data_IF_324467784799
#
_entry.id   IF_324467784799
#
_cell.length_a   1.000
_cell.length_b   1.000
_cell.length_c   1.000
_cell.angle_alpha   90.00
_cell.angle_beta   90.00
_cell.angle_gamma   90.00
#
_symmetry.space_group_name_H-M   'P 1'
#
loop_
_entity.id
_entity.type
_entity.pdbx_description
1 polymer ?
#
# COMPACT_ATOMS: atom_id res chain seq x y z
N UNK A 1 13.19 19.28 -55.35
CA UNK A 1 14.00 19.17 -53.88
C UNK A 1 13.42 20.48 -53.29
N UNK A 2 12.95 20.24 -51.83
CA UNK A 2 12.99 21.22 -50.71
C UNK A 2 13.40 20.36 -49.63
N UNK A 3 13.97 20.80 -48.87
CA UNK A 3 15.17 20.69 -47.83
C UNK A 3 14.20 20.50 -46.82
N UNK A 4 14.35 20.06 -45.79
CA UNK A 4 14.83 19.79 -44.31
C UNK A 4 14.46 21.05 -43.08
N UNK A 5 13.34 20.72 -42.41
CA UNK A 5 13.26 21.46 -41.15
C UNK A 5 12.54 20.42 -39.99
N UNK A 6 13.35 20.07 -39.44
CA UNK A 6 12.73 19.39 -38.13
C UNK A 6 13.60 20.26 -36.81
N UNK A 7 12.85 20.44 -36.24
CA UNK A 7 13.59 21.16 -34.55
C UNK A 7 13.01 22.41 -34.18
N UNK A 8 11.57 22.11 -33.29
CA UNK A 8 11.03 22.93 -32.98
C UNK A 8 10.18 22.59 -31.59
N UNK A 9 9.83 21.50 -31.70
CA UNK A 9 8.27 21.11 -30.98
C UNK A 9 8.43 20.25 -29.72
N UNK A 10 10.21 20.08 -29.37
CA UNK A 10 10.14 19.18 -27.99
C UNK A 10 10.60 19.57 -27.00
N UNK A 11 11.25 21.27 -26.93
CA UNK A 11 11.47 21.51 -26.07
C UNK A 11 10.30 22.35 -24.98
N UNK A 12 9.48 22.81 -25.67
CA UNK A 12 8.46 23.84 -24.94
C UNK A 12 7.35 22.82 -24.67
N UNK A 13 7.26 21.74 -24.73
CA UNK A 13 6.49 20.76 -23.86
C UNK A 13 6.98 20.20 -22.63
N UNK A 14 8.42 19.54 -22.23
CA UNK A 14 8.95 19.51 -21.32
C UNK A 14 9.18 20.38 -20.01
N UNK A 15 9.01 21.77 -20.81
CA UNK A 15 9.64 22.85 -19.61
C UNK A 15 8.01 23.60 -18.85
N UNK A 16 6.61 23.24 -20.09
CA UNK A 16 5.69 23.30 -19.19
C UNK A 16 4.97 21.94 -18.56
N UNK A 17 5.38 20.74 -18.97
CA UNK A 17 5.43 19.96 -17.59
C UNK A 17 6.42 19.78 -16.31
N UNK A 18 7.08 20.27 -16.26
CA UNK A 18 8.10 20.53 -15.57
C UNK A 18 7.76 21.87 -14.49
N UNK A 19 7.16 23.04 -15.16
CA UNK A 19 6.56 24.19 -14.80
C UNK A 19 5.25 23.63 -13.88
N UNK A 20 4.39 22.77 -14.80
CA UNK A 20 3.43 22.10 -13.30
C UNK A 20 3.67 21.42 -12.54
N UNK A 21 4.53 20.08 -12.67
CA UNK A 21 4.88 19.55 -11.85
C UNK A 21 5.97 20.13 -10.53
N UNK A 22 6.87 21.48 -10.53
CA UNK A 22 7.08 22.31 -9.81
C UNK A 22 5.84 23.24 -9.27
N UNK A 23 4.67 23.13 -9.75
CA UNK A 23 3.51 23.86 -9.34
C UNK A 23 2.79 23.30 -8.71
N UNK A 24 2.90 22.22 -9.01
CA UNK A 24 1.71 20.95 -8.49
C UNK A 24 2.97 20.44 -7.27
N UNK A 25 3.90 20.03 -6.96
CA UNK A 25 5.37 19.89 -5.52
C UNK A 25 5.28 21.78 -4.99
N UNK A 26 5.06 22.79 -5.18
CA UNK A 26 4.83 23.96 -4.31
C UNK A 26 3.72 24.28 -4.16
N UNK A 27 2.47 23.66 -4.72
CA UNK A 27 0.99 24.18 -4.23
C UNK A 27 0.85 22.97 -3.22
N UNK A 28 1.32 21.58 -3.62
CA UNK A 28 1.33 20.66 -2.60
C UNK A 28 2.65 20.48 -1.65
N UNK A 29 3.47 21.82 -0.61
CA UNK A 29 4.03 21.29 -0.18
C UNK A 29 3.66 20.85 1.68
N UNK A 30 2.92 21.36 1.93
CA UNK A 30 2.12 20.90 3.08
C UNK A 30 1.74 19.61 2.97
N UNK A 31 0.70 18.98 1.73
CA UNK A 31 0.61 18.07 1.82
C UNK A 31 1.42 17.07 1.28
N UNK A 32 2.51 16.98 0.77
CA UNK A 32 3.72 16.22 0.67
C UNK A 32 4.70 15.88 2.36
N UNK A 33 4.28 17.24 2.84
CA UNK A 33 4.93 16.56 4.46
C UNK A 33 3.90 16.44 5.07
N UNK A 34 2.82 16.09 4.86
CA UNK A 34 1.78 15.28 5.80
C UNK A 34 1.83 14.08 5.63
N UNK A 35 2.10 13.81 4.19
CA UNK A 35 1.98 12.40 3.55
C UNK A 35 3.68 11.43 3.83
N UNK A 36 4.75 12.63 4.18
CA UNK A 36 5.80 12.06 5.01
C UNK A 36 5.34 11.86 6.23
N UNK A 37 5.18 12.56 7.33
CA UNK A 37 4.69 12.07 8.47
C UNK A 37 3.67 11.11 8.30
N UNK A 38 2.69 10.49 7.91
CA UNK A 38 1.56 9.63 7.59
C UNK A 38 3.07 8.31 7.81
N UNK A 39 3.77 8.11 6.59
CA UNK A 39 4.56 7.51 6.12
C UNK A 39 5.93 6.98 7.49
N UNK A 40 5.67 8.14 8.10
CA UNK A 40 7.06 8.03 9.33
C UNK A 40 6.27 7.51 10.79
N UNK A 41 4.74 7.83 10.76
CA UNK A 41 3.78 7.22 12.19
C UNK A 41 3.70 5.74 11.35
N UNK A 42 3.41 5.82 9.74
CA UNK A 42 3.36 4.07 9.20
C UNK A 42 4.63 3.18 9.83
N UNK A 43 5.59 3.57 9.56
CA UNK A 43 7.18 3.11 9.98
C UNK A 43 7.60 2.95 11.45
N UNK A 44 6.66 3.70 11.84
CA UNK A 44 6.87 3.53 13.72
C UNK A 44 5.60 2.33 14.23
N UNK A 45 4.88 2.13 13.42
CA UNK A 45 3.80 1.29 14.12
C UNK A 45 4.53 -0.36 13.36
N UNK A 46 4.60 0.02 12.33
CA UNK A 46 5.42 -1.34 11.97
C UNK A 46 6.45 -1.91 12.59
N UNK A 47 7.38 -0.64 12.93
CA UNK A 47 8.35 -1.16 13.61
C UNK A 47 8.50 -1.73 15.18
N UNK A 48 7.41 -0.93 15.31
CA UNK A 48 6.91 -1.63 16.95
C UNK A 48 6.09 -2.41 17.28
N UNK A 49 5.51 -2.84 15.83
CA UNK A 49 4.98 -4.51 16.21
C UNK A 49 5.60 -5.33 15.70
N UNK A 50 6.44 -5.53 14.28
CA UNK A 50 7.83 -5.97 14.44
C UNK A 50 8.73 -6.19 15.65
N UNK A 51 9.33 -5.37 16.68
CA UNK A 51 9.71 -5.98 17.45
C UNK A 51 9.12 -6.45 18.76
N UNK A 52 7.84 -5.81 19.07
CA UNK A 52 7.29 -6.10 19.87
C UNK A 52 6.61 -7.89 19.43
N UNK A 53 6.50 -8.40 18.36
CA UNK A 53 6.64 -9.60 18.01
C UNK A 53 7.45 -10.12 17.47
N UNK A 54 8.64 -9.77 17.70
CA UNK A 54 9.74 -10.60 17.78
C UNK A 54 10.80 -11.11 19.32
N UNK A 55 10.28 -10.16 20.06
CA UNK A 55 10.82 -9.94 21.08
C UNK A 55 9.86 -10.35 22.37
N UNK A 56 8.64 -10.40 22.69
CA UNK A 56 7.81 -10.53 23.52
C UNK A 56 6.73 -12.05 23.45
N UNK A 57 6.88 -12.77 21.88
CA UNK A 57 5.76 -13.61 21.61
C UNK A 57 6.81 -14.87 21.98
N UNK A 58 6.41 -15.96 21.92
CA UNK A 58 6.50 -17.35 21.93
C UNK A 58 7.06 -17.51 20.28
N UNK A 59 7.67 -18.54 19.92
CA UNK A 59 7.78 -18.99 18.51
C UNK A 59 6.20 -19.00 17.82
N UNK A 60 6.11 -18.44 17.06
CA UNK A 60 4.67 -18.76 16.36
C UNK A 60 4.22 -19.66 15.45
N UNK A 61 3.67 -20.68 15.27
CA UNK A 61 2.87 -21.43 14.58
C UNK A 61 2.30 -20.83 13.29
N UNK A 62 1.69 -19.83 13.73
CA UNK A 62 0.65 -18.76 12.42
C UNK A 62 0.70 -17.51 13.39
N UNK A 63 0.43 -16.59 11.89
CA UNK A 63 0.52 -15.06 12.75
C UNK A 63 -0.78 -14.66 11.78
N UNK A 64 -1.30 -14.23 12.65
CA UNK A 64 -2.93 -13.38 12.15
C UNK A 64 -2.33 -11.67 12.61
N UNK A 65 -2.81 -11.30 11.45
CA UNK A 65 -2.84 -9.72 11.60
C UNK A 65 -3.82 -9.41 10.87
N UNK A 66 -4.73 -7.89 11.46
CA UNK A 66 -5.41 -7.23 10.91
C UNK A 66 -5.00 -6.25 10.52
N UNK A 67 -5.29 -5.62 9.42
CA UNK A 67 -4.52 -4.13 8.65
C UNK A 67 -3.70 -4.14 8.50
N UNK A 68 -3.50 -3.44 6.92
CA UNK A 68 -1.99 -3.39 6.37
C UNK A 68 -1.00 -2.78 7.28
N UNK A 69 -0.84 -1.99 8.37
CA UNK A 69 0.31 -2.17 8.89
C UNK A 69 0.54 -3.01 9.93
N UNK A 70 -0.36 -4.27 10.60
CA UNK A 70 0.26 -5.20 10.86
C UNK A 70 0.73 -5.67 9.80
N UNK A 71 0.41 -6.30 8.80
CA UNK A 71 0.49 -7.06 7.50
C UNK A 71 1.88 -7.16 7.48
N UNK A 72 2.34 -5.95 7.22
CA UNK A 72 3.91 -5.76 6.74
C UNK A 72 4.68 -6.36 8.00
N UNK A 73 4.29 -6.22 8.90
CA UNK A 73 5.61 -6.36 10.33
C UNK A 73 5.04 -7.85 10.08
N UNK A 74 4.03 -8.78 10.00
CA UNK A 74 3.44 -9.66 9.75
C UNK A 74 4.81 -10.76 8.92
N UNK A 75 4.57 -10.23 7.40
CA UNK A 75 5.37 -10.67 6.61
C UNK A 75 6.89 -10.88 7.00
N UNK A 76 7.31 -9.39 7.57
CA UNK A 76 8.83 -9.80 8.19
C UNK A 76 9.23 -10.74 9.55
N UNK A 77 7.99 -10.88 10.23
CA UNK A 77 7.83 -12.19 11.30
C UNK A 77 7.59 -13.17 10.69
N UNK A 78 7.03 -13.68 9.83
CA UNK A 78 6.77 -15.05 8.65
C UNK A 78 8.78 -15.20 8.31
N UNK A 79 9.13 -14.49 7.63
CA UNK A 79 10.28 -14.51 7.43
C UNK A 79 11.53 -14.92 8.36
N UNK A 80 11.13 -13.73 9.52
CA UNK A 80 11.64 -14.25 10.94
C UNK A 80 12.12 -15.91 11.49
N UNK A 81 10.76 -16.44 11.66
CA UNK A 81 9.73 -17.35 12.38
C UNK A 81 9.93 -18.65 11.25
N UNK A 82 9.72 -18.61 10.53
CA UNK A 82 9.03 -19.13 8.95
C UNK A 82 7.76 -20.22 9.22
N UNK A 83 6.78 -18.91 9.72
CA UNK A 83 4.93 -19.48 10.16
C UNK A 83 4.35 -19.12 8.73
N UNK A 84 3.14 -19.57 8.78
CA UNK A 84 2.49 -18.54 7.79
C UNK A 84 1.55 -17.87 8.09
N UNK A 85 1.59 -16.87 7.57
CA UNK A 85 0.74 -15.36 7.94
C UNK A 85 -0.75 -15.65 7.21
N UNK A 86 -1.80 -15.44 8.11
CA UNK A 86 -3.27 -14.91 7.58
C UNK A 86 -3.46 -13.22 8.13
N UNK A 87 -4.03 -12.45 6.64
CA UNK A 87 -4.14 -11.60 6.98
C UNK A 87 -6.05 -11.37 6.48
N UNK A 88 -6.02 -10.73 7.67
CA UNK A 88 -8.02 -10.01 8.09
C UNK A 88 -7.87 -9.01 7.50
N UNK A 89 -8.41 -8.40 5.88
CA UNK A 89 -8.70 -7.47 5.39
C UNK A 89 -10.18 -6.66 5.79
N UNK A 90 -10.10 -6.26 6.79
CA UNK A 90 -11.40 -5.15 6.77
C UNK A 90 -12.23 -4.14 6.02
N UNK A 91 -11.26 -3.39 5.51
CA UNK A 91 -11.59 -2.47 4.55
C UNK A 91 -10.67 -2.06 3.37
N UNK A 92 -10.56 -1.96 2.36
CA UNK A 92 -9.55 -1.36 1.41
C UNK A 92 -8.75 -0.27 2.10
N UNK A 93 -7.44 -0.45 2.25
CA UNK A 93 -7.59 0.78 2.68
C UNK A 93 -6.71 1.55 2.08
N UNK A 94 -6.40 1.86 1.02
CA UNK A 94 -5.89 2.53 -0.29
C UNK A 94 -7.25 3.74 -0.26
N UNK A 95 -8.22 3.13 -0.77
CA UNK A 95 -9.42 4.29 -0.31
C UNK A 95 -9.94 4.67 0.74
N UNK A 96 -9.51 4.44 1.87
CA UNK A 96 -10.38 4.64 2.95
C UNK A 96 -10.41 6.06 3.54
N UNK A 97 -9.60 6.70 2.97
CA UNK A 97 -9.18 8.24 3.41
C UNK A 97 -9.94 9.05 2.23
N UNK A 98 -11.00 9.86 2.40
CA UNK A 98 -11.62 10.41 1.69
C UNK A 98 -10.85 11.94 1.19
N UNK A 99 -10.12 12.27 2.01
CA UNK A 99 -9.11 13.39 1.73
C UNK A 99 -7.54 12.89 1.20
N UNK A 100 -7.49 11.68 1.18
CA UNK A 100 -6.54 11.22 0.15
C UNK A 100 -6.01 11.53 -1.24
N UNK A 101 -5.03 12.25 -1.96
CA UNK A 101 -4.86 12.57 -2.89
C UNK A 101 -4.77 11.07 -4.07
N UNK A 102 -5.01 11.59 -5.24
CA UNK A 102 -4.68 10.36 -6.17
C UNK A 102 -3.08 9.60 -6.12
N UNK A 103 -2.21 9.94 -6.12
CA UNK A 103 -1.14 9.76 -5.91
C UNK A 103 -0.93 8.64 -4.79
N UNK A 104 -1.37 9.25 -3.59
CA UNK A 104 -1.41 8.78 -1.78
C UNK A 104 -1.85 7.18 -2.32
N UNK A 105 -3.22 7.54 -2.57
CA UNK A 105 -4.08 6.07 -2.94
C UNK A 105 -2.78 5.01 -3.79
N UNK A 106 -2.79 5.63 -4.89
CA UNK A 106 -1.54 4.81 -5.80
C UNK A 106 -0.52 4.11 -4.65
N UNK A 107 0.41 5.29 -3.92
CA UNK A 107 1.64 4.71 -3.67
C UNK A 107 0.99 3.72 -2.31
N UNK A 108 -0.07 3.82 -1.95
CA UNK A 108 -0.20 2.88 -0.57
C UNK A 108 -0.73 1.64 -1.29
N UNK A 109 -1.74 1.61 -2.43
CA UNK A 109 -2.21 0.39 -2.88
C UNK A 109 -1.11 -0.31 -3.54
N UNK A 110 -0.11 0.08 -4.17
CA UNK A 110 1.63 -0.21 -4.17
C UNK A 110 1.78 -1.49 -2.58
N UNK A 111 2.11 -0.64 -1.91
CA UNK A 111 2.44 -1.00 -0.65
C UNK A 111 1.73 -2.56 -0.28
N UNK A 112 0.02 -1.99 -0.29
CA UNK A 112 -0.90 -3.00 -0.07
C UNK A 112 -0.94 -4.10 -0.84
N UNK A 113 -0.42 -4.26 -1.79
CA UNK A 113 -0.21 -4.99 -3.26
C UNK A 113 0.93 -5.72 -2.96
N UNK A 114 2.03 -5.46 -2.69
CA UNK A 114 3.25 -5.85 -2.39
C UNK A 114 3.55 -7.09 -0.97
N UNK A 115 2.52 -6.85 0.35
CA UNK A 115 2.50 -7.40 1.29
C UNK A 115 1.54 -8.23 1.27
N UNK A 116 0.31 -8.04 0.53
CA UNK A 116 -0.52 -8.96 0.87
C UNK A 116 -0.36 -10.09 -0.33
N UNK A 117 0.49 -9.91 -1.26
CA UNK A 117 1.22 -11.14 -1.89
C UNK A 117 1.96 -12.13 -1.06
N UNK A 118 2.18 -12.00 0.24
CA UNK A 118 3.27 -12.48 0.82
C UNK A 118 2.18 -13.15 1.83
N UNK A 119 1.21 -13.25 2.01
CA UNK A 119 0.12 -13.78 3.07
C UNK A 119 -0.23 -14.95 2.67
N UNK A 120 -0.22 -15.59 3.27
CA UNK A 120 -0.42 -17.39 2.38
C UNK A 120 -2.12 -17.41 2.73
N UNK A 121 -3.08 -16.76 3.82
CA UNK A 121 -4.37 -16.94 3.35
C UNK A 121 -5.05 -14.98 3.71
N UNK A 122 -5.98 -14.87 2.91
CA UNK A 122 -6.55 -13.45 3.34
C UNK A 122 -7.98 -13.68 3.48
N UNK A 123 -8.77 -12.84 5.05
CA UNK A 123 -9.69 -13.16 5.02
C UNK A 123 -10.62 -11.71 5.51
N UNK A 124 -11.41 -11.55 4.65
CA UNK A 124 -12.67 -10.78 4.51
C UNK A 124 -13.98 -10.63 5.05
N UNK A 125 -14.54 -9.51 5.40
CA UNK A 125 -15.84 -9.43 5.79
C UNK A 125 -16.87 -9.95 5.12
N UNK A 126 -16.60 -9.76 3.16
CA UNK A 126 -17.67 -8.99 2.52
C UNK A 126 -17.78 -9.90 1.10
N UNK A 127 -18.48 -10.39 0.56
CA UNK A 127 -17.89 -10.95 -1.16
C UNK A 127 -17.89 -10.17 -2.09
N UNK A 128 -18.22 -9.03 -1.63
CA UNK A 128 -17.46 -7.79 -2.76
C UNK A 128 -16.20 -7.31 -2.78
N UNK A 129 -15.82 -7.56 -1.30
CA UNK A 129 -14.26 -6.99 -1.31
C UNK A 129 -13.48 -8.54 -1.75
N UNK A 130 -14.35 -9.54 -1.45
CA UNK A 130 -13.27 -10.51 -2.14
C UNK A 130 -12.61 -10.44 -3.35
N UNK A 131 -13.91 -10.11 -4.52
CA UNK A 131 -14.14 -10.08 -5.33
C UNK A 131 -13.03 -8.59 -5.82
N UNK A 132 -13.14 -7.70 -5.36
CA UNK A 132 -12.19 -6.62 -5.26
C UNK A 132 -10.59 -6.90 -5.35
N UNK A 133 -10.84 -7.71 -4.28
CA UNK A 133 -9.11 -8.39 -3.70
C UNK A 133 -8.63 -9.17 -5.07
N UNK A 134 -9.49 -10.17 -5.23
CA UNK A 134 -9.03 -10.72 -6.00
C UNK A 134 -8.37 -10.12 -7.30
N UNK A 135 -9.06 -9.49 -7.95
CA UNK A 135 -9.67 -8.74 -8.98
C UNK A 135 -8.00 -7.58 -8.94
N UNK A 136 -8.15 -6.83 -7.98
CA UNK A 136 -7.05 -5.79 -7.64
C UNK A 136 -5.73 -6.66 -7.67
N UNK A 137 -5.39 -7.56 -6.62
CA UNK A 137 -4.00 -8.13 -6.20
C UNK A 137 -3.70 -8.99 -7.31
N UNK A 138 -4.63 -9.86 -7.67
CA UNK A 138 -4.22 -11.44 -8.43
C UNK A 138 -4.15 -12.51 -7.62
N UNK A 139 -4.95 -12.41 -6.78
CA UNK A 139 -4.69 -13.30 -5.42
C UNK A 139 -5.98 -14.18 -5.04
N UNK A 140 -5.83 -15.53 -5.26
CA UNK A 140 -6.84 -16.40 -4.97
C UNK A 140 -7.42 -16.91 -3.69
N UNK A 141 -6.56 -17.09 -2.64
CA UNK A 141 -6.64 -17.22 -1.67
C UNK A 141 -7.02 -16.59 -0.79
N UNK A 142 -8.94 -15.98 -1.28
CA UNK A 142 -9.60 -15.06 -0.09
C UNK A 142 -10.74 -15.73 0.01
N UNK A 143 -11.20 -15.98 2.01
CA UNK A 143 -12.13 -15.97 2.18
C UNK A 143 -13.12 -15.37 2.96
N UNK A 144 -14.11 -15.41 2.26
CA UNK A 144 -15.25 -14.44 3.42
C UNK A 144 -15.86 -14.65 4.60
N UNK A 145 -15.60 -14.17 5.60
CA UNK A 145 -15.94 -14.74 6.58
C UNK A 145 -16.70 -13.20 7.32
N UNK A 146 -18.07 -13.09 7.34
CA UNK A 146 -18.66 -12.15 8.01
C UNK A 146 -18.56 -11.81 9.62
N UNK A 147 -19.00 -10.77 9.89
CA UNK A 147 -19.18 -10.65 11.39
C UNK A 147 -20.52 -11.13 11.77
N UNK A 148 -20.26 -11.63 13.22
CA UNK A 148 -21.16 -12.28 13.83
C UNK A 148 -22.85 -11.54 14.25
N UNK A 149 -23.71 -11.57 14.12
CA UNK A 149 -25.10 -10.99 14.26
C UNK A 149 -25.19 -11.60 15.96
#
# INVERSE_FOLDING_TARGET
VPTCHAGGYRALGLYKTLLLLSRVLREQGDQVTAFKADLEWWNLIVETLFVRGRTVSVRPRLIMCHDVYALVAAIRLKQLFGCPVVYDCHEVWAEGKLDSQWWEIEALAWIERLAIQHADHVITVSPPIVDYLKKTYGIERVTCAPNAE
#
